data_IF_877075788735
#
_entry.id   IF_877075788735
#
_cell.length_a   1.000
_cell.length_b   1.000
_cell.length_c   1.000
_cell.angle_alpha   90.00
_cell.angle_beta   90.00
_cell.angle_gamma   90.00
#
_symmetry.space_group_name_H-M   'P 1'
#
loop_
_entity.id
_entity.type
_entity.pdbx_description
1 polymer ?
#
# COMPACT_ATOMS: atom_id res chain seq x y z
N UNK A 1 18.18 -6.99 29.57
CA UNK A 1 18.21 -6.96 28.41
C UNK A 1 16.99 -5.63 28.45
N UNK A 2 17.30 -4.90 27.50
CA UNK A 2 16.43 -3.71 27.23
C UNK A 2 15.51 -4.30 25.82
N UNK A 3 14.36 -4.77 25.89
CA UNK A 3 13.38 -4.84 24.93
C UNK A 3 14.06 -4.08 24.01
N UNK A 4 14.21 -4.44 22.65
CA UNK A 4 14.46 -4.41 21.16
C UNK A 4 13.60 -3.59 20.92
N UNK A 5 12.95 -2.52 20.62
CA UNK A 5 11.48 -1.68 20.45
C UNK A 5 10.87 -2.81 19.59
N UNK A 6 9.77 -2.78 19.73
CA UNK A 6 8.71 -3.66 19.60
C UNK A 6 8.55 -3.11 18.11
N UNK A 7 8.73 -3.99 16.93
CA UNK A 7 9.06 -3.58 16.02
C UNK A 7 7.71 -3.02 15.00
N UNK A 8 7.15 -2.17 15.18
CA UNK A 8 5.68 -1.79 14.80
C UNK A 8 6.03 -1.79 13.47
N UNK A 9 6.94 -2.05 12.66
CA UNK A 9 6.62 -2.04 10.66
C UNK A 9 5.90 -2.69 10.26
N UNK A 10 4.98 -2.76 9.85
CA UNK A 10 4.20 -2.81 9.17
C UNK A 10 4.28 -3.29 7.74
N UNK A 11 4.29 -4.09 6.66
CA UNK A 11 4.03 -3.94 5.35
C UNK A 11 2.91 -4.04 4.52
N UNK A 12 2.79 -3.34 3.29
CA UNK A 12 1.35 -3.11 2.92
C UNK A 12 1.79 -3.43 1.09
N UNK A 13 0.90 -3.90 0.30
CA UNK A 13 1.66 -4.24 -1.18
C UNK A 13 0.37 -3.26 -1.96
N UNK A 14 0.88 -2.61 -3.08
CA UNK A 14 -0.03 -3.03 -4.17
C UNK A 14 0.41 -3.38 -4.97
N UNK A 15 -0.96 -3.34 -5.88
CA UNK A 15 -1.21 -4.27 -7.05
C UNK A 15 -2.02 -3.77 -8.10
N UNK A 16 -1.96 -4.26 -9.68
CA UNK A 16 -2.81 -3.73 -10.72
C UNK A 16 -3.62 -4.58 -10.37
N UNK A 17 -4.90 -4.83 -10.36
CA UNK A 17 -5.91 -6.23 -10.67
C UNK A 17 -7.13 -5.63 -11.30
N UNK A 18 -7.19 -6.20 -12.58
CA UNK A 18 -8.38 -5.70 -13.49
C UNK A 18 -8.50 -4.69 -13.87
N UNK A 19 -7.55 -3.69 -13.65
CA UNK A 19 -7.46 -2.42 -14.26
C UNK A 19 -7.55 -1.45 -13.09
N UNK A 20 -7.36 -1.81 -12.20
CA UNK A 20 -7.54 -1.16 -10.95
C UNK A 20 -6.76 -1.07 -9.59
N UNK A 21 -6.00 -0.14 -9.39
CA UNK A 21 -4.71 -0.40 -8.17
C UNK A 21 -5.67 -0.47 -6.42
N UNK A 22 -5.02 -1.90 -5.92
CA UNK A 22 -5.32 -2.27 -5.08
C UNK A 22 -4.22 -1.96 -3.67
N UNK A 23 -4.31 -1.57 -2.87
CA UNK A 23 -3.86 -1.57 -1.71
C UNK A 23 -4.34 -2.86 -0.46
N UNK A 24 -3.33 -3.55 -0.48
CA UNK A 24 -3.59 -5.44 0.41
C UNK A 24 -2.87 -4.67 1.84
N UNK A 25 -3.48 -4.18 2.42
CA UNK A 25 -2.72 -3.93 4.14
C UNK A 25 -3.67 -4.83 5.13
N UNK A 26 -2.71 -6.16 5.47
CA UNK A 26 -3.35 -7.27 6.39
C UNK A 26 -4.22 -6.48 7.65
N UNK A 27 -4.03 -5.83 8.03
CA UNK A 27 -4.85 -5.07 9.14
C UNK A 27 -6.29 -4.23 8.90
N UNK A 28 -6.47 -4.45 7.29
CA UNK A 28 -7.85 -3.67 7.57
C UNK A 28 -8.80 -4.96 6.60
N UNK A 29 -9.82 -4.76 6.99
CA UNK A 29 -10.77 -5.68 6.45
C UNK A 29 -10.87 -6.16 5.13
N UNK A 30 -10.32 -5.32 4.36
CA UNK A 30 -10.32 -6.43 3.22
C UNK A 30 -9.34 -5.26 1.94
N UNK A 31 -9.11 -5.52 0.64
CA UNK A 31 -8.84 -4.77 -0.30
C UNK A 31 -8.66 -3.06 -0.03
N UNK A 32 -7.97 -1.88 -0.57
CA UNK A 32 -8.67 -0.83 -0.70
C UNK A 32 -8.81 -0.31 -2.24
N UNK A 33 -9.30 0.08 -2.82
CA UNK A 33 -9.05 0.44 -4.57
C UNK A 33 -8.56 1.97 -4.04
N UNK A 34 -7.70 2.00 -5.01
CA UNK A 34 -7.28 3.61 -5.42
C UNK A 34 -7.36 4.29 -6.46
N UNK A 35 -8.68 3.28 -7.39
CA UNK A 35 -9.09 4.03 -8.63
C UNK A 35 -8.61 3.06 -9.68
N UNK A 36 -8.29 3.78 -11.03
CA UNK A 36 -8.07 2.94 -12.44
C UNK A 36 -6.61 3.34 -12.36
N UNK A 37 -5.90 1.95 -12.59
CA UNK A 37 -4.93 1.99 -13.30
C UNK A 37 -3.92 0.88 -14.41
N UNK A 38 -2.65 0.73 -14.54
CA UNK A 38 -2.31 -0.46 -15.45
C UNK A 38 -1.14 -0.83 -15.18
N UNK A 39 -0.65 -2.53 -15.63
CA UNK A 39 1.12 -2.79 -15.11
C UNK A 39 1.74 -1.73 -16.09
N UNK A 40 1.78 -0.84 -16.95
CA UNK A 40 2.90 0.26 -17.01
C UNK A 40 2.80 1.67 -16.24
N UNK A 41 1.69 1.57 -15.30
CA UNK A 41 1.25 3.01 -14.77
C UNK A 41 1.40 2.48 -13.13
N UNK A 42 1.98 1.37 -12.52
CA UNK A 42 1.47 1.02 -11.36
C UNK A 42 2.82 1.33 -10.43
N UNK A 43 3.71 1.57 -10.68
CA UNK A 43 4.76 2.11 -10.22
C UNK A 43 4.74 3.51 -9.93
N UNK A 44 4.09 4.12 -10.81
CA UNK A 44 3.68 5.80 -10.73
C UNK A 44 2.33 5.88 -9.67
N UNK A 45 1.12 4.92 -9.99
CA UNK A 45 -0.08 5.00 -9.13
C UNK A 45 0.14 4.98 -7.87
N UNK A 46 0.85 3.50 -7.66
CA UNK A 46 0.80 3.16 -6.61
C UNK A 46 2.27 4.25 -5.09
N UNK A 47 2.86 4.69 -6.00
CA UNK A 47 4.06 5.71 -5.48
C UNK A 47 3.09 7.28 -5.29
N UNK A 48 2.54 7.47 -5.93
CA UNK A 48 1.36 8.76 -5.24
C UNK A 48 0.59 8.21 -3.74
N UNK A 49 -0.04 7.20 -4.59
CA UNK A 49 -0.70 6.57 -2.88
C UNK A 49 0.05 6.69 -1.56
N UNK A 50 1.48 6.05 -1.86
CA UNK A 50 2.42 5.78 -1.00
C UNK A 50 2.51 7.43 -0.28
N UNK A 51 2.98 8.19 -0.66
CA UNK A 51 3.61 9.96 -0.55
C UNK A 51 2.32 10.67 0.12
N UNK A 52 0.80 10.05 -0.21
CA UNK A 52 -0.23 10.86 0.45
C UNK A 52 -0.26 9.96 1.75
N UNK A 53 0.67 8.41 2.10
CA UNK A 53 -0.11 7.85 3.18
C UNK A 53 1.33 8.52 4.72
N UNK A 54 2.36 8.67 3.78
CA UNK A 54 3.70 9.19 4.39
C UNK A 54 3.55 10.74 5.05
N UNK A 55 2.87 11.84 3.97
CA UNK A 55 2.77 13.13 4.33
C UNK A 55 1.18 13.31 5.54
N UNK A 56 0.56 12.49 5.39
CA UNK A 56 0.02 12.08 6.94
C UNK A 56 0.32 12.05 8.05
#
# INVERSE_FOLDING_TARGET
MQAVDDVNTHFICFACVDGELYELDGRKSGPISHGPSSPSALLKDAAKAIQSMIQK
#
